data_IF_737264004792
#
_entry.id   IF_737264004792
#
_cell.length_a   1.000
_cell.length_b   1.000
_cell.length_c   1.000
_cell.angle_alpha   90.00
_cell.angle_beta   90.00
_cell.angle_gamma   90.00
#
_symmetry.space_group_name_H-M   'P 1'
#
loop_
_entity.id
_entity.type
_entity.pdbx_description
1 polymer ?
#
# COMPACT_ATOMS: atom_id res chain seq x y z
N UNK A 1 -18.58 9.84 -19.29
CA UNK A 1 -17.62 8.91 -18.79
C UNK A 1 -16.88 8.46 -19.74
N UNK A 2 -15.46 8.77 -19.14
CA UNK A 2 -14.34 8.73 -19.47
C UNK A 2 -12.98 8.56 -18.55
N UNK A 3 -11.55 8.05 -18.98
CA UNK A 3 -10.42 8.17 -18.30
C UNK A 3 -9.19 8.59 -18.72
N UNK A 4 -8.63 9.68 -18.12
CA UNK A 4 -7.23 9.95 -18.73
C UNK A 4 -6.40 9.19 -18.40
N UNK A 5 -5.17 8.26 -18.91
CA UNK A 5 -4.37 7.43 -18.54
C UNK A 5 -3.11 8.86 -18.28
N UNK A 6 -3.18 8.84 -16.75
CA UNK A 6 -2.13 9.65 -16.35
C UNK A 6 -0.59 9.85 -16.82
N UNK A 7 0.03 8.76 -18.10
CA UNK A 7 1.51 8.37 -18.38
C UNK A 7 0.88 9.45 -19.96
N UNK A 8 0.01 8.57 -20.25
CA UNK A 8 0.68 9.31 -22.13
C UNK A 8 -1.26 10.11 -22.15
N UNK A 9 -1.39 10.46 -21.41
CA UNK A 9 -2.77 11.90 -21.40
C UNK A 9 -3.79 10.94 -22.38
N UNK A 10 -3.62 10.12 -22.84
CA UNK A 10 -4.54 9.09 -23.66
C UNK A 10 -6.48 9.50 -23.02
N UNK A 11 -7.36 9.61 -23.61
CA UNK A 11 -8.04 9.73 -23.48
C UNK A 11 -8.94 8.33 -23.56
N UNK A 12 -9.71 7.56 -22.82
CA UNK A 12 -10.64 6.17 -23.02
C UNK A 12 -11.75 6.32 -22.60
N UNK A 13 -12.95 5.87 -23.67
CA UNK A 13 -14.34 6.09 -23.54
C UNK A 13 -14.99 5.28 -23.43
N UNK A 14 -16.47 4.55 -22.73
CA UNK A 14 -16.84 3.26 -23.08
C UNK A 14 -16.88 3.20 -24.73
N UNK A 15 -16.73 2.00 -24.97
CA UNK A 15 -16.83 1.17 -26.20
C UNK A 15 -18.50 0.90 -26.52
N UNK A 16 -18.47 1.35 -27.48
CA UNK A 16 -20.12 1.22 -28.04
C UNK A 16 -20.02 0.07 -28.63
N UNK A 17 -20.24 -1.46 -29.05
CA UNK A 17 -20.57 -2.80 -29.85
C UNK A 17 -21.12 -1.94 -30.86
N UNK A 18 -21.57 -3.39 -32.52
CA UNK A 18 -21.86 -2.77 -33.49
C UNK A 18 -23.58 -3.37 -33.30
N UNK A 19 -23.78 -3.81 -31.89
CA UNK A 19 -25.34 -4.42 -32.35
C UNK A 19 -25.66 -3.10 -30.64
N UNK A 20 -25.15 -2.16 -30.98
CA UNK A 20 -25.48 -0.68 -30.24
C UNK A 20 -25.57 -0.65 -28.25
N UNK A 21 -24.99 -2.09 -27.88
CA UNK A 21 -24.52 -2.01 -26.52
C UNK A 21 -23.41 -1.32 -25.99
N UNK A 22 -23.30 -1.16 -24.86
CA UNK A 22 -22.09 -1.51 -23.77
C UNK A 22 -21.80 -2.49 -23.34
N UNK A 23 -20.37 -3.11 -23.01
CA UNK A 23 -19.99 -4.05 -22.63
C UNK A 23 -19.21 -4.01 -21.28
N UNK A 24 -19.83 -4.83 -20.44
CA UNK A 24 -18.66 -4.83 -19.06
C UNK A 24 -18.40 -6.74 -19.29
N UNK A 25 -17.26 -6.88 -18.16
CA UNK A 25 -17.50 -7.85 -17.73
C UNK A 25 -17.05 -8.60 -16.72
N UNK A 26 -18.25 -10.10 -16.56
CA UNK A 26 -18.90 -10.45 -15.07
C UNK A 26 -17.31 -11.02 -14.80
N UNK A 27 -17.04 -10.48 -13.72
CA UNK A 27 -15.75 -11.24 -12.67
C UNK A 27 -16.06 -12.76 -12.79
N UNK A 28 -17.16 -12.80 -12.57
CA UNK A 28 -17.57 -14.44 -11.76
C UNK A 28 -17.28 -15.78 -13.38
N UNK A 29 -17.16 -14.71 -14.39
CA UNK A 29 -16.37 -15.70 -15.82
C UNK A 29 -14.72 -15.95 -15.33
N UNK A 30 -14.17 -15.31 -14.62
CA UNK A 30 -12.71 -15.62 -14.70
C UNK A 30 -11.60 -15.59 -15.56
N UNK A 31 -11.34 -16.08 -16.21
CA UNK A 31 -10.17 -16.34 -17.08
C UNK A 31 -11.01 -16.28 -18.51
N UNK A 32 -12.52 -16.35 -19.01
CA UNK A 32 -13.06 -16.07 -20.19
C UNK A 32 -13.61 -14.66 -20.04
N UNK A 33 -13.51 -13.98 -19.03
CA UNK A 33 -14.62 -12.44 -18.81
C UNK A 33 -14.11 -11.38 -19.83
N UNK A 34 -12.82 -12.24 -21.05
CA UNK A 34 -12.44 -11.06 -21.59
C UNK A 34 -12.75 -11.13 -23.14
N UNK A 35 -13.80 -12.21 -23.35
CA UNK A 35 -14.07 -12.50 -24.57
C UNK A 35 -15.40 -12.09 -24.73
N UNK A 36 -15.42 -11.11 -25.86
CA UNK A 36 -16.19 -10.53 -26.47
C UNK A 36 -18.06 -11.46 -26.20
N UNK A 37 -18.07 -12.57 -26.43
CA UNK A 37 -18.95 -13.63 -26.28
C UNK A 37 -19.48 -13.43 -24.91
N UNK A 38 -18.57 -13.38 -23.99
CA UNK A 38 -19.08 -13.35 -22.11
C UNK A 38 -19.39 -11.86 -21.94
N UNK A 39 -19.32 -11.00 -22.68
CA UNK A 39 -19.98 -9.38 -22.36
C UNK A 39 -20.99 -9.51 -22.13
N UNK A 40 -21.32 -8.78 -20.68
CA UNK A 40 -22.90 -8.43 -19.80
C UNK A 40 -22.94 -6.94 -20.41
N UNK A 41 -23.91 -7.17 -21.33
CA UNK A 41 -24.56 -6.13 -22.37
C UNK A 41 -25.09 -5.05 -21.19
N UNK A 42 -24.55 -3.92 -21.59
CA UNK A 42 -25.53 -2.49 -20.98
C UNK A 42 -26.06 -1.90 -22.31
N UNK A 43 -27.25 -1.64 -22.12
CA UNK A 43 -28.32 -0.52 -23.75
C UNK A 43 -27.68 0.64 -23.25
N UNK A 44 -27.40 1.00 -21.48
CA UNK A 44 -27.16 2.58 -21.44
C UNK A 44 -25.87 2.98 -20.74
N UNK A 45 -25.74 4.19 -20.57
CA UNK A 45 -24.57 4.81 -20.07
C UNK A 45 -25.21 4.38 -18.25
N UNK A 46 -26.09 4.32 -18.26
CA UNK A 46 -26.90 4.09 -16.50
C UNK A 46 -26.22 2.43 -15.90
N UNK A 47 -26.55 2.26 -16.82
CA UNK A 47 -26.75 0.55 -16.76
C UNK A 47 -25.10 -0.03 -16.69
N UNK A 48 -24.58 0.62 -17.39
CA UNK A 48 -23.31 0.40 -17.34
C UNK A 48 -22.04 1.15 -16.29
N UNK A 49 -22.79 2.27 -15.70
CA UNK A 49 -22.58 2.92 -14.63
C UNK A 49 -22.73 1.87 -13.09
N UNK A 50 -23.80 0.79 -13.28
CA UNK A 50 -23.87 -0.23 -12.56
C UNK A 50 -23.07 -1.19 -12.33
N UNK A 51 -22.70 -1.69 -13.16
CA UNK A 51 -21.69 -2.32 -13.33
C UNK A 51 -20.29 -2.10 -12.83
N UNK A 52 -20.14 -0.96 -13.31
CA UNK A 52 -18.67 -0.41 -12.82
C UNK A 52 -18.89 -0.48 -11.03
N UNK A 53 -20.01 0.33 -10.82
CA UNK A 53 -20.28 0.57 -9.28
C UNK A 53 -20.20 -0.60 -7.78
N UNK A 54 -20.39 -1.87 -9.27
CA UNK A 54 -20.22 -3.06 -9.00
C UNK A 54 -18.75 -3.64 -8.85
N UNK A 55 -18.18 -2.95 -9.43
CA UNK A 55 -16.11 -3.61 -9.57
C UNK A 55 -16.10 -4.08 -10.76
N UNK A 56 -17.65 -3.59 -11.41
CA UNK A 56 -17.36 -5.25 -13.12
C UNK A 56 -16.42 -4.28 -13.85
N UNK A 57 -14.94 -4.45 -14.55
CA UNK A 57 -14.73 -4.28 -15.70
C UNK A 57 -15.06 -3.94 -16.65
N UNK A 58 -15.26 -2.36 -17.70
CA UNK A 58 -15.70 -2.55 -18.65
C UNK A 58 -14.77 -2.08 -19.53
N UNK A 59 -15.66 -2.54 -20.86
CA UNK A 59 -15.00 -2.24 -22.27
C UNK A 59 -14.86 -0.38 -22.62
N UNK A 60 -13.75 -0.34 -22.60
CA UNK A 60 -13.00 1.43 -23.10
C UNK A 60 -12.16 1.11 -24.45
N UNK A 61 -12.48 2.20 -25.26
CA UNK A 61 -12.00 2.54 -26.68
C UNK A 61 -11.15 3.64 -26.51
N UNK A 62 -9.71 3.63 -26.57
CA UNK A 62 -8.34 4.75 -26.47
C UNK A 62 -9.36 5.73 -27.84
N UNK A 63 -9.75 7.00 -27.83
CA UNK A 63 -10.64 7.92 -28.19
C UNK A 63 -9.80 8.31 -29.67
N UNK A 64 -10.22 7.60 -30.70
CA UNK A 64 -9.41 8.15 -32.33
C UNK A 64 -8.64 7.30 -32.29
N UNK A 65 -8.54 5.93 -31.98
CA UNK A 65 -8.30 4.84 -32.14
C UNK A 65 -9.40 3.54 -32.31
N UNK A 66 -8.79 2.26 -32.68
CA UNK A 66 -9.45 0.93 -32.85
C UNK A 66 -8.94 0.15 -31.17
N UNK A 67 -7.90 0.64 -30.50
CA UNK A 67 -7.68 -0.39 -29.33
C UNK A 67 -8.98 -0.38 -28.42
N UNK A 68 -8.90 -1.34 -28.00
CA UNK A 68 -9.89 -1.65 -26.98
C UNK A 68 -9.64 -2.19 -25.85
N UNK A 69 -9.78 -2.16 -24.65
CA UNK A 69 -9.13 -2.31 -23.62
C UNK A 69 -10.21 -3.08 -22.49
N UNK A 70 -10.08 -3.53 -21.50
CA UNK A 70 -11.03 -3.40 -20.64
C UNK A 70 -10.50 -2.88 -19.26
N UNK A 71 -11.30 -2.25 -18.47
CA UNK A 71 -10.90 -1.13 -17.53
C UNK A 71 -11.76 -1.17 -16.04
N UNK A 72 -11.00 -1.35 -15.27
CA UNK A 72 -11.29 -1.57 -14.16
C UNK A 72 -11.21 -0.43 -13.23
N UNK A 73 -12.63 0.51 -13.17
CA UNK A 73 -12.00 1.88 -12.03
C UNK A 73 -11.24 3.13 -12.59
N UNK A 74 -11.16 4.17 -12.10
CA UNK A 74 -11.14 5.30 -12.19
C UNK A 74 -11.35 6.11 -13.35
N UNK A 75 -12.58 6.47 -13.32
CA UNK A 75 -13.45 6.83 -14.67
C UNK A 75 -14.59 7.74 -14.17
N UNK A 76 -13.57 8.89 -15.00
CA UNK A 76 -14.62 10.35 -14.78
C UNK A 76 -15.89 10.80 -15.02
N UNK A 77 -17.20 10.82 -14.17
CA UNK A 77 -18.32 11.14 -14.69
C UNK A 77 -18.52 11.85 -15.17
N UNK A 78 -17.52 12.61 -16.47
CA UNK A 78 -18.35 14.24 -17.68
C UNK A 78 -18.51 13.42 -18.86
N UNK A 79 -19.06 14.63 -19.33
CA UNK A 79 -18.34 14.07 -20.92
C UNK A 79 -17.01 14.59 -20.75
N UNK A 80 -16.53 13.48 -21.91
CA UNK A 80 -15.05 13.59 -22.41
C UNK A 80 -14.62 15.05 -23.29
N UNK A 81 -13.13 15.40 -22.68
CA UNK A 81 -12.60 16.97 -23.68
C UNK A 81 -12.77 16.73 -25.25
N UNK A 82 -13.48 17.86 -25.66
CA UNK A 82 -13.14 17.97 -27.49
C UNK A 82 -11.79 16.95 -27.86
N UNK A 83 -12.25 16.64 -29.20
CA UNK A 83 -10.82 16.08 -29.79
C UNK A 83 -10.11 17.47 -30.17
N UNK A 84 -8.60 17.39 -29.54
CA UNK A 84 -8.00 18.83 -29.68
C UNK A 84 -7.50 19.99 -28.63
N UNK A 85 -8.21 19.61 -27.42
CA UNK A 85 -8.38 20.48 -26.65
C UNK A 85 -7.31 19.62 -25.15
N UNK A 86 -6.22 20.45 -24.83
CA UNK A 86 -5.70 20.48 -24.18
C UNK A 86 -5.62 19.92 -22.82
N UNK A 87 -5.21 18.55 -22.72
CA UNK A 87 -5.45 17.71 -21.27
C UNK A 87 -4.96 18.76 -20.22
N UNK A 88 -6.51 19.22 -19.32
CA UNK A 88 -5.56 19.23 -18.52
C UNK A 88 -4.52 19.03 -17.16
N UNK A 89 -3.64 19.53 -16.94
CA UNK A 89 -2.24 18.81 -16.11
C UNK A 89 -2.58 18.72 -14.98
N UNK A 90 -3.86 18.96 -14.14
CA UNK A 90 -4.12 18.45 -12.51
C UNK A 90 -5.03 17.06 -12.54
N UNK A 91 -5.30 16.42 -12.08
CA UNK A 91 -6.61 15.74 -11.35
C UNK A 91 -7.86 16.10 -10.97
N UNK A 92 -9.05 16.59 -11.82
CA UNK A 92 -10.33 16.98 -11.33
C UNK A 92 -10.51 16.19 -10.22
N UNK A 93 -10.58 16.44 -9.35
CA UNK A 93 -10.99 16.06 -7.65
C UNK A 93 -12.70 16.88 -7.95
N UNK A 94 -13.79 15.85 -8.23
CA UNK A 94 -15.33 16.42 -8.43
C UNK A 94 -15.40 16.13 -6.73
N UNK A 95 -15.74 17.76 -6.75
CA UNK A 95 -16.58 17.96 -5.57
C UNK A 95 -18.41 18.06 -6.15
N UNK A 96 -18.80 17.18 -5.11
CA UNK A 96 -19.87 16.57 -5.03
C UNK A 96 -20.96 17.63 -4.19
N UNK A 97 -21.85 17.93 -4.81
CA UNK A 97 -22.58 19.02 -4.63
C UNK A 97 -24.10 17.97 -3.67
N UNK A 98 -23.98 18.21 -2.26
CA UNK A 98 -24.54 17.80 -1.44
C UNK A 98 -25.69 18.47 -1.29
N UNK A 99 -26.60 17.93 -1.70
CA UNK A 99 -28.25 18.72 -1.09
C UNK A 99 -28.60 19.00 0.16
N UNK A 100 -28.93 20.43 0.44
CA UNK A 100 -29.06 20.60 2.39
C UNK A 100 -29.76 19.65 3.42
N UNK A 101 -28.85 19.21 3.63
CA UNK A 101 -29.17 18.60 5.25
C UNK A 101 -28.56 19.55 6.22
N UNK A 102 -29.49 19.93 7.05
CA UNK A 102 -29.47 20.93 8.32
C UNK A 102 -28.34 20.78 9.10
N UNK A 103 -27.00 21.82 9.31
CA UNK A 103 -26.14 21.25 9.73
C UNK A 103 -26.32 21.57 11.16
N UNK A 104 -25.49 20.54 11.65
CA UNK A 104 -25.28 20.85 13.11
C UNK A 104 -23.84 21.89 13.30
N UNK A 105 -24.05 23.05 14.04
CA UNK A 105 -22.84 23.64 14.43
C UNK A 105 -20.91 22.85 13.85
N UNK A 106 -20.31 23.90 13.15
CA UNK A 106 -19.13 23.84 12.98
C UNK A 106 -18.14 23.24 13.78
N UNK A 107 -17.52 22.07 13.77
CA UNK A 107 -16.37 22.00 15.31
C UNK A 107 -15.47 22.53 14.16
N UNK A 108 -14.35 23.36 15.09
CA UNK A 108 -13.61 24.22 14.71
C UNK A 108 -12.37 23.86 13.98
N UNK A 109 -12.20 24.18 13.19
CA UNK A 109 -10.76 23.74 11.82
C UNK A 109 -9.52 24.03 12.60
N UNK A 110 -8.46 23.30 13.57
CA UNK A 110 -7.74 23.27 13.92
C UNK A 110 -6.20 23.01 13.15
N UNK A 111 -5.48 23.95 12.58
CA UNK A 111 -4.80 23.97 11.85
C UNK A 111 -3.88 22.82 12.57
N UNK A 112 -3.37 22.26 11.51
CA UNK A 112 -1.62 21.47 11.62
C UNK A 112 -0.64 21.98 12.61
N UNK A 113 -0.73 22.48 14.16
CA UNK A 113 0.33 22.75 14.59
C UNK A 113 1.23 21.97 15.10
N UNK A 114 2.31 21.71 14.81
CA UNK A 114 3.22 20.78 15.10
C UNK A 114 2.41 19.99 16.83
N UNK A 115 2.40 18.93 16.46
CA UNK A 115 1.91 17.82 17.61
C UNK A 115 3.97 17.53 17.88
N UNK A 116 4.45 17.88 19.16
CA UNK A 116 5.70 17.64 19.54
C UNK A 116 5.35 15.84 19.83
N UNK A 117 6.38 15.07 18.62
CA UNK A 117 6.61 13.67 18.48
C UNK A 117 7.61 13.51 20.19
N UNK A 118 6.57 12.89 21.12
CA UNK A 118 7.37 13.00 21.87
C UNK A 118 8.54 12.60 22.42
N UNK A 119 9.65 13.44 22.92
CA UNK A 119 10.79 12.88 23.03
C UNK A 119 11.17 12.23 23.78
N UNK A 120 10.45 10.47 23.34
CA UNK A 120 11.09 9.37 23.95
C UNK A 120 12.73 9.01 24.09
N UNK A 121 13.63 9.38 24.85
CA UNK A 121 14.88 8.82 24.72
C UNK A 121 14.76 7.41 24.95
N UNK A 122 14.48 6.39 23.42
CA UNK A 122 14.42 4.93 23.20
C UNK A 122 15.41 4.63 21.98
N UNK A 123 16.00 3.68 22.11
CA UNK A 123 17.52 3.38 21.97
C UNK A 123 17.02 3.28 20.43
N UNK A 124 17.16 4.42 19.94
CA UNK A 124 17.27 4.22 17.76
C UNK A 124 17.95 2.86 17.42
N UNK A 125 18.10 2.59 16.88
CA UNK A 125 18.98 1.36 16.33
C UNK A 125 19.73 2.34 15.07
N UNK A 126 20.98 2.56 15.40
CA UNK A 126 21.45 3.34 14.23
C UNK A 126 20.88 2.61 12.62
N UNK A 127 20.99 3.41 11.97
CA UNK A 127 20.54 2.87 10.28
C UNK A 127 21.55 2.51 10.00
N UNK A 128 22.24 1.56 9.22
CA UNK A 128 23.08 1.13 8.79
C UNK A 128 24.02 2.29 8.15
N UNK A 129 25.65 2.38 8.30
CA UNK A 129 26.47 2.89 7.80
C UNK A 129 25.76 3.82 6.51
N UNK A 130 25.36 2.77 5.91
CA UNK A 130 25.39 3.15 3.88
C UNK A 130 24.23 4.40 4.35
N UNK A 131 23.25 4.36 4.94
CA UNK A 131 22.12 5.30 5.11
C UNK A 131 22.23 6.56 5.09
N UNK A 132 23.42 6.81 5.98
CA UNK A 132 24.10 8.38 6.34
C UNK A 132 24.44 9.33 4.67
N UNK A 133 25.48 8.16 4.08
CA UNK A 133 25.80 8.51 3.08
C UNK A 133 24.53 9.00 1.80
N UNK A 134 23.58 8.02 1.98
CA UNK A 134 22.84 8.62 0.73
C UNK A 134 21.76 9.42 1.34
N UNK A 135 21.20 9.91 2.50
CA UNK A 135 20.74 10.56 2.65
C UNK A 135 21.67 12.22 2.63
N UNK A 136 22.59 12.23 2.97
CA UNK A 136 24.09 13.27 2.34
C UNK A 136 23.85 13.35 0.98
N UNK A 137 23.47 12.24 -0.24
CA UNK A 137 23.34 12.62 -1.75
C UNK A 137 22.21 13.89 -1.77
N UNK A 138 20.95 12.56 -1.03
CA UNK A 138 19.58 13.16 -1.66
C UNK A 138 19.31 14.92 -1.18
N UNK A 139 20.71 15.65 0.00
CA UNK A 139 20.51 16.55 0.31
C UNK A 139 21.13 17.57 -0.76
N UNK A 140 22.13 16.98 -1.10
CA UNK A 140 23.39 17.84 -2.24
C UNK A 140 22.29 17.89 -3.68
N UNK A 141 21.81 16.74 -3.78
CA UNK A 141 21.08 16.80 -5.47
C UNK A 141 19.88 17.47 -5.46
N UNK A 142 20.05 18.13 -6.97
CA UNK A 142 18.62 19.21 -6.87
C UNK A 142 17.64 18.65 -7.20
N UNK A 143 16.34 19.30 -6.84
CA UNK A 143 15.03 18.68 -7.50
C UNK A 143 15.37 18.31 -9.06
N UNK A 144 15.62 18.71 -9.98
CA UNK A 144 15.81 18.50 -11.49
C UNK A 144 16.75 17.06 -11.25
N UNK A 145 17.73 17.03 -10.59
CA UNK A 145 18.32 15.87 -10.45
C UNK A 145 17.45 14.34 -10.18
N UNK A 146 17.38 15.28 -8.69
CA UNK A 146 16.21 13.63 -8.41
C UNK A 146 15.17 13.45 -9.12
N UNK A 147 14.27 14.24 -9.67
CA UNK A 147 13.39 13.66 -11.15
C UNK A 147 14.46 12.64 -11.74
N UNK A 148 15.72 12.81 -11.79
CA UNK A 148 16.03 11.72 -13.52
C UNK A 148 16.54 10.49 -12.22
N UNK A 149 17.37 10.80 -10.90
CA UNK A 149 17.07 9.44 -10.69
C UNK A 149 16.29 8.98 -9.56
N UNK A 150 14.74 9.49 -9.58
CA UNK A 150 13.52 8.59 -9.70
C UNK A 150 13.25 7.42 -10.59
N UNK A 151 13.65 8.41 -12.13
CA UNK A 151 13.07 7.61 -13.03
C UNK A 151 14.44 6.32 -13.75
N UNK A 152 15.18 6.93 -13.64
CA UNK A 152 17.00 5.96 -13.67
C UNK A 152 17.64 6.20 -13.20
N UNK A 153 17.74 5.33 -12.15
CA UNK A 153 18.82 5.77 -10.07
C UNK A 153 20.44 5.47 -10.83
N UNK A 154 21.02 6.25 -10.83
CA UNK A 154 22.74 6.31 -11.17
C UNK A 154 23.39 6.70 -9.25
N UNK A 155 23.76 7.76 -9.09
CA UNK A 155 23.96 7.59 -7.95
C UNK A 155 22.90 7.28 -6.56
N UNK A 156 21.82 7.49 -6.71
CA UNK A 156 20.85 6.58 -5.54
C UNK A 156 21.21 4.80 -5.97
N UNK A 157 21.98 5.00 -6.82
CA UNK A 157 21.92 2.94 -7.31
C UNK A 157 22.60 2.62 -6.32
N UNK A 158 22.04 1.46 -5.07
CA UNK A 158 22.61 0.53 -4.16
C UNK A 158 23.18 -0.80 -4.78
N UNK A 159 22.63 -1.26 -5.52
CA UNK A 159 24.08 -2.31 -6.37
C UNK A 159 22.69 -2.92 -7.55
N UNK A 160 23.53 -3.49 -8.61
CA UNK A 160 22.79 -4.33 -9.43
C UNK A 160 23.53 -5.69 -9.62
N UNK A 161 22.27 -6.46 -10.03
CA UNK A 161 22.59 -7.87 -10.53
C UNK A 161 22.14 -8.57 -11.95
N UNK A 162 23.05 -9.05 -12.29
CA UNK A 162 21.96 -9.67 -13.34
C UNK A 162 21.25 -11.56 -13.22
N UNK A 163 20.41 -11.45 -13.16
CA UNK A 163 20.10 -12.89 -13.29
C UNK A 163 18.63 -13.47 -14.20
N UNK A 164 19.24 -14.29 -15.00
CA UNK A 164 18.85 -14.98 -16.21
C UNK A 164 18.72 -13.55 -17.19
N UNK A 165 19.83 -13.42 -17.20
CA UNK A 165 19.71 -12.02 -18.79
C UNK A 165 18.41 -10.83 -18.34
N UNK A 166 18.06 -11.12 -16.93
CA UNK A 166 17.52 -10.11 -16.41
C UNK A 166 18.47 -9.10 -15.65
N UNK A 167 17.96 -7.64 -15.67
CA UNK A 167 18.93 -6.84 -15.23
C UNK A 167 18.33 -6.45 -13.52
N UNK A 168 18.35 -6.64 -12.44
CA UNK A 168 17.72 -6.50 -11.31
C UNK A 168 18.41 -5.26 -10.36
N UNK A 169 17.93 -4.41 -10.52
CA UNK A 169 18.56 -2.67 -9.56
C UNK A 169 18.07 -2.70 -8.19
N UNK A 170 18.44 -1.91 -7.23
CA UNK A 170 18.33 -1.80 -6.22
C UNK A 170 18.46 -0.16 -5.86
N UNK A 171 17.37 0.25 -5.81
CA UNK A 171 17.69 2.04 -5.32
C UNK A 171 17.36 2.29 -4.02
N UNK A 172 18.35 3.59 -3.56
CA UNK A 172 17.86 4.03 -2.50
C UNK A 172 16.88 5.12 -2.52
N UNK A 173 15.97 4.80 -1.46
CA UNK A 173 14.71 5.72 -0.65
C UNK A 173 15.02 6.25 0.71
N UNK A 174 14.19 6.73 1.32
CA UNK A 174 14.69 7.36 2.75
C UNK A 174 13.75 6.06 3.85
N UNK A 175 14.12 4.91 3.43
CA UNK A 175 12.97 3.93 4.42
C UNK A 175 13.45 3.67 5.58
N UNK A 176 14.63 3.94 5.53
CA UNK A 176 15.47 3.31 7.37
C UNK A 176 14.83 3.54 8.36
N UNK A 177 14.35 4.63 8.66
CA UNK A 177 13.68 4.59 9.78
C UNK A 177 13.07 3.23 10.80
N UNK A 178 13.60 2.92 11.48
CA UNK A 178 13.40 2.16 12.74
C UNK A 178 12.42 2.80 13.35
N UNK A 179 10.67 1.95 13.84
CA UNK A 179 10.20 2.51 15.17
C UNK A 179 9.88 1.35 16.19
N UNK A 180 10.89 1.35 16.89
CA UNK A 180 11.15 0.14 17.84
C UNK A 180 9.87 0.20 18.89
N UNK A 181 8.98 1.26 19.32
CA UNK A 181 8.01 1.16 19.63
C UNK A 181 6.52 0.62 18.84
N UNK A 182 6.69 -0.01 18.01
CA UNK A 182 5.73 -0.24 16.96
C UNK A 182 4.98 -1.63 17.67
N UNK A 183 3.86 -1.81 17.82
CA UNK A 183 2.99 -2.98 18.21
C UNK A 183 2.76 -3.59 16.74
N UNK A 184 2.35 -2.49 15.47
CA UNK A 184 2.38 -3.37 14.38
C UNK A 184 3.04 -3.28 13.22
N UNK A 185 3.92 -4.00 12.28
CA UNK A 185 4.58 -4.27 11.33
C UNK A 185 4.07 -4.92 10.21
N UNK A 186 3.75 -3.45 9.11
CA UNK A 186 3.12 -4.07 7.91
C UNK A 186 4.58 -4.22 6.55
N UNK A 187 4.34 -5.42 6.35
CA UNK A 187 5.83 -6.15 5.86
C UNK A 187 4.94 -5.90 4.26
N UNK A 188 5.43 -5.50 3.27
CA UNK A 188 5.42 -5.38 1.35
C UNK A 188 6.25 -6.06 1.40
N UNK A 189 6.57 -6.19 -0.34
CA UNK A 189 7.36 -6.90 -1.15
C UNK A 189 8.19 -6.03 -1.41
N UNK A 190 8.64 -4.95 -1.69
CA UNK A 190 9.57 -3.79 -1.92
C UNK A 190 8.86 -2.14 -2.63
N UNK A 191 9.21 -1.42 -1.96
CA UNK A 191 8.74 0.13 -2.61
C UNK A 191 8.64 0.28 -4.07
N UNK A 192 7.79 0.71 -4.83
CA UNK A 192 7.72 0.79 -6.20
C UNK A 192 8.32 2.60 -6.58
N UNK A 193 8.53 2.93 -7.61
CA UNK A 193 8.57 4.28 -8.08
C UNK A 193 8.12 5.21 -7.71
N UNK A 194 6.82 5.25 -7.62
CA UNK A 194 5.72 6.16 -7.32
C UNK A 194 6.41 6.30 -4.98
N UNK A 195 6.71 5.80 -4.44
CA UNK A 195 6.99 4.95 -3.25
C UNK A 195 7.83 5.75 -3.20
N UNK A 196 9.39 5.68 -4.30
CA UNK A 196 10.37 6.28 -3.97
C UNK A 196 10.49 7.49 -4.35
N UNK A 197 9.51 8.21 -5.46
CA UNK A 197 9.32 9.48 -5.55
C UNK A 197 8.83 9.76 -4.70
N UNK A 198 7.47 10.33 -3.45
CA UNK A 198 7.18 10.28 -2.47
C UNK A 198 8.14 10.25 -1.72
N UNK A 199 9.02 9.59 -0.97
CA UNK A 199 9.98 9.29 0.22
C UNK A 199 11.15 10.33 0.31
N UNK A 200 11.20 10.43 -1.58
CA UNK A 200 12.50 11.38 -1.66
C UNK A 200 11.76 12.77 -1.58
N UNK A 201 10.94 13.11 -2.23
CA UNK A 201 10.34 14.70 -1.94
C UNK A 201 10.06 15.15 -0.73
N UNK A 202 9.57 14.00 0.18
CA UNK A 202 9.06 14.52 1.42
C UNK A 202 10.60 14.19 2.21
N UNK A 203 11.82 13.68 2.46
CA UNK A 203 12.99 13.71 3.21
C UNK A 203 13.55 14.84 2.05
N UNK A 204 13.42 15.62 1.36
CA UNK A 204 13.84 17.21 0.79
C UNK A 204 12.49 17.93 1.35
N UNK A 205 11.74 18.01 1.54
CA UNK A 205 10.83 19.13 2.42
C UNK A 205 11.19 19.14 3.95
N UNK A 206 11.04 18.01 4.05
CA UNK A 206 11.59 17.91 6.04
C UNK A 206 13.32 18.47 6.06
N UNK A 207 14.10 18.16 5.17
CA UNK A 207 15.25 18.88 5.04
C UNK A 207 15.26 20.37 5.11
N UNK A 208 14.40 21.01 4.46
CA UNK A 208 14.45 22.48 4.04
C UNK A 208 13.61 23.03 5.30
N UNK A 209 13.09 22.33 5.98
CA UNK A 209 12.36 22.65 7.39
C UNK A 209 13.28 22.46 8.50
N UNK A 210 15.14 22.28 8.38
CA UNK A 210 15.36 22.29 9.21
C UNK A 210 15.15 20.92 9.76
N UNK A 211 14.58 20.08 9.70
CA UNK A 211 14.27 18.55 10.66
C UNK A 211 15.76 17.94 10.84
N UNK A 212 15.38 17.07 12.08
CA UNK A 212 17.02 16.03 12.23
C UNK A 212 16.70 14.66 11.38
N UNK A 213 17.92 14.51 11.00
CA UNK A 213 17.86 13.19 10.10
C UNK A 213 17.00 11.77 10.61
N UNK A 214 16.37 12.00 11.73
CA UNK A 214 15.66 10.48 12.42
C UNK A 214 13.98 11.01 11.74
N UNK A 215 14.01 12.60 11.89
CA UNK A 215 12.46 12.95 11.41
C UNK A 215 12.33 13.30 10.08
N UNK A 216 13.19 13.19 9.43
CA UNK A 216 13.52 12.91 7.79
C UNK A 216 13.24 11.77 7.46
N UNK A 217 13.50 10.93 7.87
CA UNK A 217 13.45 9.09 7.90
C UNK A 217 12.08 8.88 8.29
N UNK A 218 11.60 9.18 9.51
CA UNK A 218 10.15 8.74 9.59
C UNK A 218 9.70 9.06 8.63
N UNK A 219 9.50 10.77 9.15
CA UNK A 219 8.70 11.62 7.74
C UNK A 219 8.03 10.95 6.58
N UNK A 220 9.45 10.68 5.83
CA UNK A 220 9.29 9.76 4.46
C UNK A 220 8.53 8.60 4.52
N UNK A 221 9.28 7.84 5.68
CA UNK A 221 8.91 7.00 5.52
C UNK A 221 7.20 6.38 5.70
N UNK A 222 6.54 7.56 6.71
CA UNK A 222 5.15 7.20 6.80
C UNK A 222 4.27 7.82 5.59
N UNK A 223 4.90 8.96 4.99
CA UNK A 223 4.21 9.34 3.80
C UNK A 223 4.10 8.73 2.73
N UNK A 224 5.46 8.08 2.45
CA UNK A 224 5.00 7.29 1.05
C UNK A 224 4.98 5.35 1.37
N UNK A 225 4.80 5.43 2.59
CA UNK A 225 4.52 3.73 3.23
C UNK A 225 2.90 3.72 1.80
N UNK A 226 2.90 2.40 1.05
CA UNK A 226 1.78 2.35 0.93
C UNK A 226 0.75 2.94 -0.11
N UNK A 227 1.59 4.47 -0.40
CA UNK A 227 0.84 5.75 -0.80
C UNK A 227 -0.05 5.39 -2.17
N UNK A 228 -0.86 5.93 -2.19
CA UNK A 228 -2.46 6.03 -2.92
C UNK A 228 -3.45 4.43 -2.82
N UNK A 229 -4.03 4.25 -3.65
CA UNK A 229 -5.16 3.00 -3.64
C UNK A 229 -4.42 1.69 -3.01
N UNK A 230 -3.40 1.42 -2.96
CA UNK A 230 -2.78 0.12 -1.59
C UNK A 230 -2.80 0.81 0.22
N UNK A 231 -3.56 1.69 0.06
CA UNK A 231 -3.15 2.04 1.66
C UNK A 231 -4.92 1.92 1.95
N UNK A 232 -5.54 2.65 0.85
CA UNK A 232 -6.90 2.57 1.03
C UNK A 232 -7.25 0.83 0.78
N UNK A 233 -6.58 0.11 0.28
CA UNK A 233 -7.30 -0.98 0.07
C UNK A 233 -6.73 -2.28 1.81
N UNK A 234 -5.36 -1.77 2.13
CA UNK A 234 -4.71 -2.68 3.00
C UNK A 234 -5.46 -2.07 4.66
N UNK A 235 -6.22 -0.77 4.64
CA UNK A 235 -6.90 -0.44 5.88
C UNK A 235 -8.34 -0.93 5.73
N UNK A 236 -8.72 -1.18 4.58
CA UNK A 236 -9.87 -2.24 4.40
C UNK A 236 -9.82 -3.82 4.85
N UNK A 237 -8.55 -3.86 4.43
CA UNK A 237 -8.57 -5.56 5.28
C UNK A 237 -7.92 -5.63 6.16
N UNK A 238 -7.22 -4.76 6.95
CA UNK A 238 -7.00 -4.86 8.29
C UNK A 238 -8.03 -4.67 9.08
N UNK A 239 -8.68 -3.36 8.82
CA UNK A 239 -9.84 -3.58 9.80
C UNK A 239 -10.96 -4.58 9.42
N UNK A 240 -11.37 -5.35 8.38
CA UNK A 240 -12.21 -6.03 8.04
C UNK A 240 -12.04 -7.61 8.94
N UNK A 241 -10.71 -7.86 9.43
CA UNK A 241 -10.12 -8.59 10.54
C UNK A 241 -9.99 -8.34 11.51
N UNK A 242 -10.28 -7.24 12.07
CA UNK A 242 -10.50 -7.00 12.97
C UNK A 242 -9.18 -6.01 14.30
N UNK A 243 -7.82 -5.97 13.17
CA UNK A 243 -6.60 -5.06 14.01
C UNK A 243 -7.04 -3.75 14.44
N UNK A 244 -7.75 -2.71 14.26
CA UNK A 244 -8.23 -2.02 14.69
C UNK A 244 -8.73 -2.26 15.81
N UNK A 245 -9.60 -3.32 16.07
CA UNK A 245 -10.00 -3.74 17.58
C UNK A 245 -9.23 -3.93 18.50
N UNK A 246 -8.43 -4.92 17.75
CA UNK A 246 -7.47 -4.96 18.57
C UNK A 246 -6.15 -4.28 19.23
N UNK A 247 -5.77 -3.40 18.25
CA UNK A 247 -4.81 -1.99 18.41
C UNK A 247 -5.59 -1.00 19.69
N UNK A 248 -7.31 -1.06 19.66
CA UNK A 248 -7.85 0.02 20.36
C UNK A 248 -8.20 1.09 19.93
N UNK A 249 -8.09 1.32 18.53
CA UNK A 249 -8.40 2.26 17.37
C UNK A 249 -9.31 2.35 16.42
N UNK A 250 -10.51 3.06 16.06
CA UNK A 250 -11.35 3.36 15.23
C UNK A 250 -10.90 2.82 13.87
N UNK A 251 -10.07 3.11 13.05
CA UNK A 251 -9.38 2.23 12.27
C UNK A 251 -7.84 2.43 12.01
N UNK A 252 -7.23 1.64 11.50
CA UNK A 252 -5.89 1.27 11.05
C UNK A 252 -5.75 2.75 10.01
N UNK A 253 -6.27 2.94 9.57
CA UNK A 253 -6.22 4.51 8.97
C UNK A 253 -5.64 5.53 9.46
N UNK A 254 -5.73 5.35 10.79
CA UNK A 254 -5.03 6.36 11.89
C UNK A 254 -3.22 5.86 11.52
N UNK A 255 -3.02 4.79 11.45
CA UNK A 255 -1.43 4.37 11.69
C UNK A 255 -0.73 5.29 10.42
N UNK A 256 -1.74 5.89 9.33
CA UNK A 256 -0.62 7.12 8.64
C UNK A 256 -0.78 8.46 8.98
N UNK A 257 -1.38 8.54 10.56
CA UNK A 257 -1.42 9.64 10.94
C UNK A 257 -1.36 9.85 12.51
N UNK A 258 -1.85 9.75 13.21
CA UNK A 258 -2.30 9.96 14.79
C UNK A 258 -1.35 9.00 15.51
N UNK A 259 -1.73 8.10 15.01
CA UNK A 259 -1.27 6.90 15.51
C UNK A 259 -0.40 6.05 14.85
N UNK A 260 0.45 6.82 14.23
CA UNK A 260 1.89 6.20 13.15
C UNK A 260 3.25 5.99 14.27
N UNK A 261 2.76 6.27 15.51
CA UNK A 261 4.04 5.79 16.45
C UNK A 261 3.74 3.90 16.78
N UNK A 262 2.68 3.82 16.38
CA UNK A 262 1.72 2.32 16.66
C UNK A 262 2.49 1.33 15.79
N UNK A 263 2.71 1.82 14.14
CA UNK A 263 3.15 1.19 13.10
C UNK A 263 4.27 1.33 13.10
N UNK A 264 5.13 -0.01 12.31
CA UNK A 264 6.31 0.06 11.56
C UNK A 264 6.05 -0.39 10.03
N UNK A 265 6.78 0.62 9.32
CA UNK A 265 5.96 0.16 7.91
C UNK A 265 7.33 -0.22 7.41
N UNK A 266 7.36 -1.35 6.72
CA UNK A 266 8.63 -2.29 5.80
C UNK A 266 8.41 -2.61 4.69
N UNK A 267 9.57 -3.47 4.17
CA UNK A 267 9.09 -4.43 2.73
C UNK A 267 9.92 -5.52 3.36
N UNK A 268 9.65 -6.87 2.49
CA UNK A 268 10.63 -7.77 2.34
C UNK A 268 12.17 -7.27 1.73
N UNK A 269 12.16 -6.49 0.71
CA UNK A 269 13.25 -5.74 0.11
C UNK A 269 12.81 -4.28 0.84
N UNK A 270 13.70 -4.04 1.80
CA UNK A 270 13.81 -2.67 2.26
C UNK A 270 13.49 -1.44 0.97
N UNK A 271 14.89 -1.24 0.07
CA UNK A 271 14.66 -0.43 -1.16
C UNK A 271 13.70 -0.47 -2.43
N UNK A 272 13.60 0.54 -2.69
CA UNK A 272 13.21 0.49 -4.45
C UNK A 272 13.63 -0.74 -5.40
N UNK A 273 12.82 -1.77 -5.69
CA UNK A 273 13.84 -2.88 -6.48
C UNK A 273 13.18 -2.65 -8.13
N UNK A 274 13.79 -2.81 -9.13
CA UNK A 274 13.77 -2.74 -10.14
C UNK A 274 14.16 -3.97 -11.21
N UNK A 275 13.35 -4.16 -12.17
CA UNK A 275 13.70 -5.30 -13.25
C UNK A 275 13.12 -4.63 -14.61
N UNK A 276 14.70 -4.57 -15.11
CA UNK A 276 14.96 -4.02 -16.70
C UNK A 276 14.31 -2.67 -16.81
N UNK A 277 14.94 -2.09 -15.51
CA UNK A 277 13.93 -0.87 -15.13
C UNK A 277 12.20 -0.21 -14.87
N UNK A 278 11.91 -1.61 -14.70
CA UNK A 278 10.58 -1.58 -14.39
C UNK A 278 10.35 -2.11 -12.76
N UNK A 279 9.47 -1.81 -12.20
CA UNK A 279 9.19 -2.01 -10.80
C UNK A 279 9.04 -3.31 -10.91
N UNK A 280 9.64 -3.90 -9.25
CA UNK A 280 9.24 -4.92 -8.90
C UNK A 280 8.74 -5.87 -8.94
N UNK A 281 8.08 -7.10 -9.57
CA UNK A 281 6.39 -7.48 -9.78
C UNK A 281 6.37 -8.66 -9.49
N UNK A 282 7.19 -9.54 -8.34
CA UNK A 282 7.06 -11.17 -7.79
C UNK A 282 8.18 -11.79 -8.77
N UNK A 283 8.56 -10.90 -10.19
CA UNK A 283 9.40 -11.95 -10.95
C UNK A 283 10.48 -11.10 -11.59
N UNK A 284 11.81 -11.97 -11.23
CA UNK A 284 11.67 -13.55 -10.71
C UNK A 284 11.36 -13.60 -9.23
N UNK A 285 10.95 -14.65 -8.79
CA UNK A 285 10.43 -15.07 -7.50
C UNK A 285 11.54 -14.68 -6.50
N UNK A 286 11.86 -13.93 -5.84
CA UNK A 286 12.53 -13.22 -5.09
C UNK A 286 13.25 -14.25 -3.94
N UNK A 287 12.52 -15.50 -2.95
CA UNK A 287 12.86 -16.74 -2.72
C UNK A 287 13.68 -17.23 -3.52
N UNK A 288 13.65 -17.22 -4.63
CA UNK A 288 14.57 -18.44 -5.27
C UNK A 288 15.77 -17.70 -6.34
N UNK A 289 15.72 -16.19 -6.20
CA UNK A 289 17.24 -15.42 -6.59
C UNK A 289 17.92 -15.32 -5.25
N UNK A 290 19.16 -15.70 -5.46
CA UNK A 290 20.04 -15.84 -4.11
C UNK A 290 20.41 -13.84 -3.75
N UNK A 291 20.64 -13.01 -4.69
CA UNK A 291 20.92 -11.44 -4.66
C UNK A 291 19.81 -10.78 -4.09
N UNK A 292 18.50 -11.22 -4.25
CA UNK A 292 17.01 -10.67 -3.66
C UNK A 292 16.66 -11.11 -2.16
N UNK A 293 17.22 -12.69 -2.32
CA UNK A 293 16.78 -13.13 -1.26
C UNK A 293 17.69 -12.92 0.10
N UNK A 294 19.13 -12.57 -0.50
CA UNK A 294 20.04 -12.37 0.98
C UNK A 294 20.03 -10.68 1.22
N UNK A 295 19.27 -9.74 -0.21
CA UNK A 295 18.76 -8.47 1.14
C UNK A 295 17.48 -8.35 1.51
N UNK A 296 16.53 -9.53 0.85
CA UNK A 296 15.38 -9.24 1.88
C UNK A 296 16.23 -9.86 3.59
N UNK A 297 17.03 -10.76 3.56
CA UNK A 297 17.20 -11.48 4.81
C UNK A 297 18.07 -10.49 5.44
N UNK A 298 19.62 -9.92 5.80
CA UNK A 298 20.02 -8.63 5.41
C UNK A 298 19.21 -7.93 6.41
N UNK A 299 18.50 -6.98 5.74
CA UNK A 299 17.33 -5.99 6.04
C UNK A 299 16.35 -6.22 7.07
N UNK A 300 16.15 -7.41 6.66
CA UNK A 300 14.41 -7.98 7.48
C UNK A 300 15.13 -8.73 8.96
N UNK A 301 15.89 -9.43 8.80
CA UNK A 301 16.81 -9.45 9.93
C UNK A 301 16.45 -8.81 11.16
N UNK A 302 17.65 -7.60 10.32
CA UNK A 302 17.84 -6.47 11.83
C UNK A 302 16.20 -5.83 12.03
N UNK A 303 15.50 -5.72 11.31
CA UNK A 303 14.01 -5.58 11.86
C UNK A 303 13.12 -6.47 12.49
N UNK A 304 13.20 -7.64 12.24
CA UNK A 304 12.29 -8.32 13.24
C UNK A 304 12.58 -8.57 14.37
N UNK A 305 14.43 -8.47 14.11
CA UNK A 305 15.24 -8.52 15.94
C UNK A 305 14.49 -6.94 16.92
N UNK A 306 14.32 -6.05 16.05
CA UNK A 306 13.99 -5.01 17.08
C UNK A 306 12.04 -4.97 17.20
N UNK A 307 12.25 -6.27 16.94
CA UNK A 307 10.00 -5.82 17.35
C UNK A 307 9.69 -7.14 17.71
N UNK A 308 10.21 -7.36 19.35
CA UNK A 308 9.85 -9.14 20.34
C UNK A 308 8.73 -8.86 20.29
N UNK A 309 7.92 -7.95 20.65
CA UNK A 309 6.10 -8.07 20.97
C UNK A 309 5.37 -7.63 19.90
N UNK A 310 5.78 -7.09 18.65
CA UNK A 310 4.85 -6.61 17.26
C UNK A 310 4.51 -7.79 16.72
N UNK A 311 3.11 -7.55 15.71
CA UNK A 311 2.41 -8.63 15.21
C UNK A 311 2.81 -7.76 14.11
N UNK A 312 3.03 -9.22 12.93
CA UNK A 312 3.45 -9.15 11.33
C UNK A 312 2.55 -8.95 10.41
N UNK A 313 2.11 -8.19 9.57
CA UNK A 313 1.65 -8.08 8.59
C UNK A 313 1.72 -8.32 7.43
N UNK A 314 2.12 -9.50 6.71
CA UNK A 314 2.91 -9.95 5.08
C UNK A 314 1.48 -9.46 4.26
N UNK A 315 1.81 -8.50 3.42
CA UNK A 315 0.92 -8.57 2.48
C UNK A 315 1.31 -9.65 1.25
N UNK A 316 0.31 -10.68 1.06
CA UNK A 316 0.76 -11.55 0.04
C UNK A 316 1.55 -12.61 0.21
N UNK A 317 0.96 -13.66 -0.56
CA UNK A 317 2.10 -15.11 0.04
C UNK A 317 3.60 -15.06 -0.30
N UNK A 318 3.73 -14.85 -1.34
CA UNK A 318 5.64 -14.56 -1.49
C UNK A 318 5.66 -13.48 0.07
N UNK A 319 5.47 -12.81 0.45
CA UNK A 319 6.15 -11.96 1.71
C UNK A 319 5.63 -12.69 2.80
N UNK A 320 4.89 -13.27 2.84
CA UNK A 320 4.60 -14.48 4.13
C UNK A 320 5.24 -15.45 4.17
N UNK A 321 5.68 -16.05 2.43
CA UNK A 321 7.13 -17.04 3.09
C UNK A 321 8.56 -16.78 3.63
N UNK A 322 8.72 -15.50 3.16
CA UNK A 322 9.56 -14.76 3.34
C UNK A 322 9.91 -14.46 5.14
N UNK A 323 8.58 -14.32 5.49
CA UNK A 323 8.52 -13.59 6.96
C UNK A 323 8.62 -15.38 7.29
N UNK A 324 7.82 -16.37 7.00
CA UNK A 324 8.04 -17.74 7.56
C UNK A 324 9.73 -18.26 7.60
N UNK A 325 10.46 -17.80 6.04
CA UNK A 325 11.99 -18.24 6.57
C UNK A 325 12.64 -17.60 7.80
N UNK A 326 12.18 -16.05 7.31
CA UNK A 326 13.40 -15.08 8.34
C UNK A 326 13.62 -15.32 9.55
N UNK A 327 11.54 -14.85 10.01
CA UNK A 327 11.14 -15.40 10.94
C UNK A 327 11.11 -16.64 12.23
N UNK A 328 11.56 -17.03 11.20
CA UNK A 328 12.15 -18.77 11.90
C UNK A 328 13.43 -19.03 12.54
N UNK A 329 14.45 -18.20 11.69
CA UNK A 329 15.27 -18.34 12.11
C UNK A 329 16.07 -17.44 13.20
N UNK A 330 15.31 -15.91 12.88
CA UNK A 330 15.27 -15.22 14.57
C UNK A 330 14.37 -15.27 15.79
N UNK A 331 13.34 -16.30 15.13
CA UNK A 331 12.42 -16.85 16.62
C UNK A 331 11.07 -16.05 16.46
N UNK A 332 10.78 -15.53 15.45
CA UNK A 332 9.18 -14.85 15.38
C UNK A 332 8.17 -16.02 15.72
N UNK A 333 7.41 -15.88 16.78
CA UNK A 333 6.48 -16.93 16.52
C UNK A 333 5.52 -16.84 15.56
N UNK A 334 5.42 -17.91 14.72
CA UNK A 334 4.03 -17.94 13.74
C UNK A 334 3.03 -17.48 14.13
N UNK A 335 2.03 -17.30 15.37
CA UNK A 335 1.27 -16.65 15.89
C UNK A 335 1.20 -15.60 15.68
N UNK A 336 2.08 -14.46 16.00
CA UNK A 336 2.58 -13.49 15.46
C UNK A 336 2.46 -12.91 14.05
N UNK A 337 2.41 -13.81 12.97
CA UNK A 337 2.64 -13.43 11.44
C UNK A 337 0.95 -13.34 11.07
N UNK A 338 0.83 -12.91 10.71
CA UNK A 338 -0.50 -12.76 10.10
C UNK A 338 -1.00 -13.11 8.20
N UNK A 339 -0.76 -14.34 8.17
CA UNK A 339 -0.42 -14.95 6.46
C UNK A 339 -1.92 -15.04 6.41
N UNK A 340 -2.07 -14.87 5.06
CA UNK A 340 -3.26 -14.82 4.28
C UNK A 340 -4.24 -13.78 3.90
N UNK A 341 -3.61 -12.84 3.53
CA UNK A 341 -4.24 -11.39 3.60
C UNK A 341 -3.93 -11.25 2.08
N UNK A 342 -5.09 -10.81 0.95
CA UNK A 342 -4.13 -10.60 -0.05
C UNK A 342 -3.86 -9.72 -0.49
N UNK A 343 -2.36 -9.33 -1.07
CA UNK A 343 -1.66 -7.93 -1.51
C UNK A 343 -2.72 -7.25 -1.60
N UNK A 344 -2.27 -5.67 -1.42
CA UNK A 344 -3.45 -4.56 -1.22
C UNK A 344 -2.92 -4.02 -2.54
N UNK A 345 -2.14 -4.25 -3.68
CA UNK A 345 -2.60 -3.59 -4.94
C UNK A 345 -3.49 -3.83 -5.45
N UNK A 346 -4.14 -2.84 -6.24
CA UNK A 346 -5.41 -2.34 -7.23
C UNK A 346 -5.12 -3.91 -8.65
N UNK A 347 -4.35 -4.19 -8.43
CA UNK A 347 -4.30 -5.74 -9.58
C UNK A 347 -4.78 -6.66 -8.93
N UNK A 348 -5.27 -6.72 -7.10
CA UNK A 348 -5.52 -7.43 -6.53
C UNK A 348 -7.61 -7.27 -5.92
N UNK A 349 -7.97 -6.35 -6.98
CA UNK A 349 -9.56 -6.24 -6.87
C UNK A 349 -10.36 -7.19 -6.34
N UNK A 350 -10.11 -7.97 -7.22
CA UNK A 350 -10.79 -9.30 -7.22
C UNK A 350 -10.19 -10.36 -5.68
N UNK A 351 -9.38 -10.99 -5.56
CA UNK A 351 -8.72 -11.42 -4.45
C UNK A 351 -8.93 -10.48 -3.35
N UNK A 352 -9.17 -9.44 -2.95
CA UNK A 352 -9.54 -7.87 -2.15
C UNK A 352 -11.49 -8.27 -2.26
N UNK A 353 -12.09 -8.10 -3.15
CA UNK A 353 -13.25 -8.46 -2.80
C UNK A 353 -13.54 -9.39 -2.45
N UNK A 354 -13.14 -10.58 -2.58
CA UNK A 354 -13.62 -12.28 -2.50
C UNK A 354 -13.45 -11.85 -0.79
N UNK A 355 -12.03 -11.68 -0.49
CA UNK A 355 -12.00 -11.42 0.94
C UNK A 355 -12.38 -11.08 1.55
N UNK A 356 -12.96 -9.78 1.62
CA UNK A 356 -13.68 -9.07 2.20
C UNK A 356 -15.25 -9.04 1.92
N UNK A 357 -15.55 -9.72 0.97
CA UNK A 357 -17.14 -10.32 0.87
C UNK A 357 -17.20 -11.82 1.38
N UNK A 358 -16.29 -12.48 1.79
CA UNK A 358 -16.10 -13.80 2.46
C UNK A 358 -17.32 -14.05 3.51
N UNK A 359 -18.53 -13.79 3.83
CA UNK A 359 -19.80 -13.95 4.48
C UNK A 359 -20.91 -15.02 4.13
N UNK A 360 -20.31 -15.45 2.78
CA UNK A 360 -21.91 -16.37 2.66
C UNK A 360 -21.46 -18.08 1.96
N UNK A 361 -20.21 -18.10 1.52
CA UNK A 361 -19.86 -19.83 0.68
C UNK A 361 -18.68 -19.71 1.41
N UNK A 362 -18.23 -21.25 1.56
CA UNK A 362 -16.56 -21.56 1.86
C UNK A 362 -16.21 -21.61 0.54
N UNK A 363 -15.00 -20.97 0.70
CA UNK A 363 -13.91 -21.05 -0.49
C UNK A 363 -12.73 -20.95 0.39
N UNK A 364 -11.53 -20.97 -0.60
CA UNK A 364 -10.20 -20.83 0.09
C UNK A 364 -9.87 -19.27 0.82
N UNK A 365 -10.49 -18.23 0.10
CA UNK A 365 -10.64 -16.51 0.91
C UNK A 365 -11.25 -16.68 2.19
N UNK A 366 -12.66 -17.45 2.64
CA UNK A 366 -13.10 -17.11 3.30
C UNK A 366 -12.35 -17.98 4.79
N UNK A 367 -11.70 -19.19 4.27
CA UNK A 367 -10.65 -19.90 5.33
C UNK A 367 -9.44 -18.68 5.54
N UNK A 368 -9.01 -18.46 4.61
CA UNK A 368 -8.19 -17.40 4.55
C UNK A 368 -8.18 -16.14 5.67
N UNK A 369 -9.74 -15.54 5.57
CA UNK A 369 -10.39 -14.85 6.62
C UNK A 369 -10.49 -15.07 8.02
N UNK A 370 -11.09 -16.23 8.07
CA UNK A 370 -11.50 -16.43 9.49
C UNK A 370 -10.35 -16.92 10.15
N UNK A 371 -9.23 -17.68 9.56
CA UNK A 371 -8.06 -17.70 10.04
C UNK A 371 -7.24 -16.89 10.57
N UNK A 372 -7.24 -15.67 9.95
CA UNK A 372 -7.04 -14.49 9.94
C UNK A 372 -7.39 -14.16 11.27
N UNK A 373 -9.19 -13.94 11.15
CA UNK A 373 -9.90 -13.18 11.81
C UNK A 373 -9.21 -14.13 13.77
N UNK A 374 -9.67 -15.42 13.65
CA UNK A 374 -8.81 -15.96 14.54
C UNK A 374 -7.79 -15.82 15.28
N UNK A 375 -6.72 -15.61 14.65
CA UNK A 375 -4.94 -15.13 15.09
C UNK A 375 -5.20 -13.95 15.84
N UNK A 376 -6.04 -12.93 14.92
CA UNK A 376 -6.44 -11.37 15.65
C UNK A 376 -6.47 -11.69 17.16
N UNK A 377 -8.44 -12.54 16.84
CA UNK A 377 -8.81 -12.50 18.67
C UNK A 377 -8.00 -13.31 19.56
N UNK A 378 -7.05 -14.11 19.06
CA UNK A 378 -6.35 -14.90 20.04
C UNK A 378 -4.81 -14.21 20.50
N UNK A 379 -4.62 -12.96 19.97
CA UNK A 379 -3.05 -12.90 20.21
C UNK A 379 -3.15 -12.08 21.70
N UNK A 380 -3.69 -11.68 22.50
CA UNK A 380 -3.61 -11.66 23.71
C UNK A 380 -3.93 -12.54 24.33
N UNK A 381 -4.71 -13.52 24.21
CA UNK A 381 -4.74 -15.05 25.21
C UNK A 381 -3.33 -15.42 25.48
N UNK A 382 -2.72 -15.64 24.75
CA UNK A 382 -1.46 -16.26 24.63
C UNK A 382 -0.02 -15.52 25.34
N UNK A 383 -0.18 -13.91 25.09
CA UNK A 383 0.60 -13.03 26.01
C UNK A 383 0.24 -13.39 27.44
N UNK A 384 1.27 -14.10 28.08
CA UNK A 384 1.04 -14.67 29.35
C UNK A 384 1.04 -13.77 30.16
N UNK A 385 -0.29 -13.94 31.31
CA UNK A 385 -0.65 -12.70 32.89
C UNK A 385 0.64 -12.64 32.93
N UNK A 386 0.56 -11.05 33.16
CA UNK A 386 1.53 -10.45 33.97
C UNK A 386 0.82 -10.15 35.18
N UNK A 387 0.38 -9.88 35.86
CA UNK A 387 -0.17 -9.32 36.83
C UNK A 387 0.59 -8.27 37.60
N UNK A 388 1.04 -7.54 37.16
CA UNK A 388 1.57 -5.67 37.49
C UNK A 388 1.96 -5.41 37.07
N UNK A 389 0.57 -4.45 36.39
CA UNK A 389 -0.01 -3.50 36.82
C UNK A 389 -0.81 -2.78 37.63
N UNK A 390 -0.31 -2.07 38.67
CA UNK A 390 -1.04 -2.08 40.18
C UNK A 390 -2.06 -1.24 39.99
N UNK A 391 -3.20 -1.77 40.17
CA UNK A 391 -4.42 -1.22 40.03
C UNK A 391 -5.39 -1.90 41.84
N UNK A 392 -5.21 -1.17 42.45
CA UNK A 392 -5.54 -1.68 44.14
C UNK A 392 -7.36 -1.94 43.52
N UNK A 393 -7.39 -3.32 43.83
CA UNK A 393 -8.59 -3.89 43.68
C UNK A 393 -9.41 -3.02 45.65
N UNK A 394 -9.52 -1.87 45.66
CA UNK A 394 -10.97 -1.57 46.16
C UNK A 394 -11.83 -2.44 46.68
N UNK A 395 -11.91 -2.63 47.61
CA UNK A 395 -12.87 -3.72 48.41
C UNK A 395 -14.26 -2.83 48.59
N UNK A 396 -15.02 -3.24 48.14
CA UNK A 396 -16.14 -2.71 48.73
C UNK A 396 -17.22 -3.70 49.68
N UNK A 397 -17.51 -3.20 50.95
CA UNK A 397 -18.34 -3.53 51.76
C UNK A 397 -19.62 -3.65 51.77
N UNK A 398 -20.00 -4.78 52.02
CA UNK A 398 -21.70 -4.99 52.28
C UNK A 398 -21.81 -4.09 53.48
#
# INVERSE_FOLDING_TARGET
MYRIKADTGEILVPHRFADTTYGAADPALGRERHHIANRVKATTLDELRTYLRRGWPIWMEIRGTRDRRLISADIVDAEPPALGDAVPAEPVSRQISIERVVKPAPAQKVPWQNAPIASHTERTLASSGNDKDYIRLVREISLAELAGEIENPRTLLMGSHVYKSKRLDIAYAPFGYVNAGADIVIVGITPGRQQMREALLEAKRAMASGASREDILARAKVHASFAGDMRKNLVRLMDAVGLNDWLGITSTATLWTVDSQRAHFTSAIRYPTFVDGENYSRSPDMNKVPFLFDKAREWLTEELSAFPNAVFVPMGDMVSEVLARIGGEVGVPERRILTGMPHASGANNGPIAWFLGAQGEENGWRRRYVDIRNKVTTLDQRRGYHPDSGAALQNFPK
#
